data_IF_448894056087
#
_entry.id   IF_448894056087
#
_cell.length_a   1.000
_cell.length_b   1.000
_cell.length_c   1.000
_cell.angle_alpha   90.00
_cell.angle_beta   90.00
_cell.angle_gamma   90.00
#
_symmetry.space_group_name_H-M   'P 1'
#
loop_
_entity.id
_entity.type
_entity.pdbx_description
1 polymer ?
#
# COMPACT_ATOMS: atom_id res chain seq x y z
N UNK A 1 5.00 8.92 -12.25
CA UNK A 1 6.19 8.66 -13.01
C UNK A 1 7.16 10.17 -12.08
N UNK A 2 7.34 10.28 -11.15
CA UNK A 2 7.77 11.11 -10.53
C UNK A 2 8.86 10.08 -9.60
N UNK A 3 8.81 8.78 -9.66
CA UNK A 3 9.69 7.93 -9.01
C UNK A 3 10.69 7.14 -10.38
N UNK A 4 10.13 7.41 -11.50
CA UNK A 4 10.55 6.69 -12.59
C UNK A 4 9.81 6.07 -14.01
N UNK A 5 9.93 4.98 -14.76
CA UNK A 5 9.04 4.42 -15.31
C UNK A 5 8.09 3.64 -14.77
N UNK A 6 7.03 3.08 -15.57
CA UNK A 6 6.25 2.23 -15.43
C UNK A 6 6.48 1.21 -14.85
N UNK A 7 6.29 0.64 -13.66
CA UNK A 7 6.92 -0.63 -13.27
C UNK A 7 8.12 -0.87 -12.10
N UNK A 8 8.70 0.38 -11.94
CA UNK A 8 10.08 0.74 -11.50
C UNK A 8 9.85 0.62 -9.50
N UNK A 9 10.84 0.19 -9.44
CA UNK A 9 10.99 -0.65 -7.72
C UNK A 9 11.85 -0.15 -6.98
N UNK A 10 12.28 -0.13 -6.02
CA UNK A 10 13.19 0.79 -5.17
C UNK A 10 14.59 0.23 -5.30
N UNK A 11 14.85 -0.30 -6.54
CA UNK A 11 16.19 -0.13 -6.95
C UNK A 11 16.44 1.12 -8.10
N UNK A 12 15.70 1.62 -8.15
CA UNK A 12 15.60 3.20 -9.17
C UNK A 12 16.96 4.40 -8.74
N UNK A 13 17.56 4.68 -9.75
CA UNK A 13 18.57 4.82 -8.82
C UNK A 13 18.36 6.71 -8.44
N UNK A 14 17.58 7.22 -9.08
CA UNK A 14 16.95 8.69 -8.78
C UNK A 14 16.10 8.77 -7.92
N UNK A 15 15.86 7.43 -6.79
CA UNK A 15 15.18 7.65 -5.90
C UNK A 15 15.22 8.62 -4.69
N UNK A 16 16.12 9.28 -4.44
CA UNK A 16 16.34 10.32 -3.31
C UNK A 16 16.02 10.86 -3.70
N UNK A 17 16.51 11.91 -4.99
CA UNK A 17 15.73 13.16 -5.44
C UNK A 17 14.23 13.31 -5.97
N UNK A 18 13.74 11.74 -6.07
CA UNK A 18 11.96 11.84 -6.40
C UNK A 18 11.93 11.96 -4.63
N UNK A 19 12.24 11.65 -4.09
CA UNK A 19 12.01 11.50 -2.49
C UNK A 19 11.86 13.22 -1.74
N UNK A 20 12.98 13.72 -2.26
CA UNK A 20 13.38 15.36 -1.75
C UNK A 20 12.63 16.18 -2.50
N UNK A 21 12.33 15.81 -4.02
CA UNK A 21 10.94 16.57 -4.27
C UNK A 21 9.89 16.93 -3.60
N UNK A 22 9.67 15.21 -3.53
CA UNK A 22 8.33 15.36 -2.64
C UNK A 22 8.01 15.78 -1.32
N UNK A 23 9.46 15.47 -0.58
CA UNK A 23 9.40 16.35 0.83
C UNK A 23 9.11 17.88 0.54
N UNK A 24 9.47 18.92 -0.37
CA UNK A 24 9.52 19.82 -0.87
C UNK A 24 8.00 20.38 -1.19
N UNK A 25 7.20 19.34 -1.81
CA UNK A 25 6.08 20.09 -2.39
C UNK A 25 4.86 19.43 -1.70
N UNK A 26 5.11 18.01 -0.58
CA UNK A 26 3.81 17.50 -0.07
C UNK A 26 4.16 17.82 1.57
N UNK A 27 3.18 18.90 1.87
CA UNK A 27 3.07 18.31 3.69
C UNK A 27 2.32 17.50 4.39
N UNK A 28 3.10 16.68 4.81
CA UNK A 28 3.21 15.46 5.72
C UNK A 28 3.16 15.44 7.12
N UNK A 29 2.79 14.92 7.62
CA UNK A 29 2.60 15.23 9.12
C UNK A 29 4.38 14.51 9.62
N UNK A 30 4.69 13.30 8.73
CA UNK A 30 5.85 12.69 8.51
C UNK A 30 6.69 12.06 7.11
N UNK A 31 7.30 11.55 7.07
CA UNK A 31 7.94 11.34 5.95
C UNK A 31 8.77 10.23 5.90
N UNK A 32 7.95 8.80 5.91
CA UNK A 32 8.97 7.56 6.00
C UNK A 32 9.56 7.19 7.76
N UNK A 33 10.70 7.04 7.69
CA UNK A 33 11.76 6.38 8.63
C UNK A 33 12.44 8.24 9.25
N UNK A 34 12.73 8.97 8.67
CA UNK A 34 12.94 10.04 8.88
C UNK A 34 14.20 10.65 7.81
N UNK A 35 14.80 9.25 6.94
CA UNK A 35 15.88 9.27 6.44
C UNK A 35 15.41 8.45 5.02
N UNK A 36 14.22 7.79 5.22
CA UNK A 36 13.96 6.69 3.81
C UNK A 36 12.61 6.78 3.93
N UNK A 37 11.90 6.74 2.48
CA UNK A 37 10.56 6.59 2.45
C UNK A 37 9.62 7.61 2.45
N UNK A 38 8.53 7.66 2.48
CA UNK A 38 7.47 8.60 2.00
C UNK A 38 6.18 8.14 3.37
N UNK A 39 5.89 6.63 3.85
CA UNK A 39 4.56 6.70 3.94
C UNK A 39 4.60 7.63 5.32
N UNK A 40 3.22 7.62 5.85
CA UNK A 40 3.20 8.51 6.48
C UNK A 40 1.65 7.81 7.49
N UNK A 41 0.54 8.48 8.81
CA UNK A 41 -0.11 8.76 9.21
C UNK A 41 -0.44 9.74 9.77
N UNK A 42 -2.06 9.63 9.50
CA UNK A 42 -2.86 10.89 10.23
C UNK A 42 -4.08 10.29 10.64
N UNK A 43 -4.86 10.97 11.43
CA UNK A 43 -6.31 10.59 11.65
C UNK A 43 -7.12 11.94 11.97
N UNK A 44 -8.75 11.43 11.20
CA UNK A 44 -9.27 12.49 11.16
C UNK A 44 -10.65 12.06 12.09
N UNK A 45 -11.58 12.11 13.43
CA UNK A 45 -12.31 11.67 13.81
C UNK A 45 -12.24 10.61 13.79
N UNK A 46 -12.96 9.60 13.48
CA UNK A 46 -13.19 8.30 13.52
C UNK A 46 -12.42 7.27 12.60
N UNK A 47 -11.46 8.05 11.71
CA UNK A 47 -10.68 7.58 10.58
C UNK A 47 -9.50 7.73 10.48
N UNK A 48 -8.50 7.04 10.63
CA UNK A 48 -6.92 6.86 11.02
C UNK A 48 -6.77 6.22 9.19
N UNK A 49 -5.68 6.99 8.70
CA UNK A 49 -5.49 6.86 7.08
C UNK A 49 -3.78 6.47 7.71
N UNK A 50 -3.27 5.39 7.14
CA UNK A 50 -2.25 4.99 6.60
C UNK A 50 -1.53 4.70 5.24
N UNK A 51 -0.65 6.10 4.65
CA UNK A 51 -0.49 6.21 3.43
C UNK A 51 0.79 5.25 3.49
N UNK A 52 0.41 4.28 2.41
CA UNK A 52 1.77 3.66 2.12
C UNK A 52 2.89 3.75 1.09
N UNK A 53 4.56 3.73 1.63
CA UNK A 53 5.62 3.89 0.29
C UNK A 53 5.55 2.16 -0.34
N UNK A 54 5.09 2.08 -1.67
CA UNK A 54 4.94 1.02 -2.12
C UNK A 54 6.31 1.00 -3.16
N UNK A 55 7.21 1.73 -3.41
CA UNK A 55 7.93 2.15 -3.94
C UNK A 55 9.26 2.02 -4.00
N UNK A 56 9.52 3.06 -2.56
CA UNK A 56 11.19 3.15 -2.29
C UNK A 56 11.90 1.25 -1.75
N UNK A 57 11.19 1.25 -0.98
CA UNK A 57 11.78 -0.26 -0.64
C UNK A 57 11.37 -1.65 -2.09
N UNK A 58 10.40 -1.45 -2.47
CA UNK A 58 10.38 -2.82 -3.10
C UNK A 58 11.37 -3.14 -4.00
N UNK A 59 11.48 -4.15 -3.79
CA UNK A 59 12.71 -5.57 -4.57
C UNK A 59 14.05 -4.77 -3.72
N UNK A 60 14.46 -4.05 -2.78
CA UNK A 60 15.77 -3.84 -2.24
C UNK A 60 16.17 -5.08 -1.11
N UNK A 61 15.23 -5.24 -0.75
CA UNK A 61 15.31 -6.42 0.69
C UNK A 61 14.37 -7.18 0.66
N UNK A 62 14.84 -8.74 0.96
CA UNK A 62 14.09 -10.18 1.12
C UNK A 62 12.82 -9.62 2.24
N UNK A 63 11.82 -10.31 1.95
CA UNK A 63 10.36 -10.39 2.39
C UNK A 63 10.79 -10.71 3.86
N UNK A 64 10.13 -9.95 4.44
CA UNK A 64 10.46 -10.45 6.53
C UNK A 64 9.77 -11.94 6.87
N UNK A 65 8.71 -12.60 5.37
CA UNK A 65 7.90 -13.67 5.53
C UNK A 65 8.37 -14.64 5.24
N UNK A 66 9.02 -14.64 3.93
CA UNK A 66 9.30 -15.46 2.96
C UNK A 66 10.91 -14.82 2.41
N UNK A 67 11.97 -15.22 3.09
CA UNK A 67 13.52 -14.76 2.53
C UNK A 67 14.08 -14.46 0.56
N UNK A 68 13.06 -15.72 0.00
CA UNK A 68 13.46 -16.36 -1.19
C UNK A 68 12.33 -15.13 -2.14
N UNK A 69 11.58 -14.47 -1.41
CA UNK A 69 11.17 -13.48 -2.29
C UNK A 69 11.20 -11.92 -1.64
N UNK A 70 11.22 -11.04 -2.51
CA UNK A 70 11.45 -9.47 -2.14
C UNK A 70 10.58 -8.94 -1.57
N UNK A 71 10.69 -7.87 -1.04
CA UNK A 71 9.67 -7.23 -0.04
C UNK A 71 8.94 -6.34 -0.73
N UNK A 72 8.15 -6.20 -0.45
CA UNK A 72 7.61 -4.62 -0.92
C UNK A 72 7.47 -3.30 0.13
N UNK A 73 7.36 -3.89 1.04
CA UNK A 73 6.99 -2.44 2.06
C UNK A 73 8.42 -2.20 2.79
N UNK A 74 9.26 -2.97 2.60
CA UNK A 74 10.43 -3.31 3.23
C UNK A 74 10.15 -3.88 5.11
N UNK A 75 10.81 -3.87 5.90
CA UNK A 75 11.08 -4.66 7.03
C UNK A 75 11.13 -3.56 8.03
N UNK A 76 11.17 -2.13 7.70
CA UNK A 76 10.89 -1.04 9.00
C UNK A 76 9.13 -0.94 8.69
N UNK A 77 8.77 -0.17 7.24
CA UNK A 77 7.54 0.04 7.00
C UNK A 77 6.57 -0.70 7.52
N UNK A 78 7.01 -1.92 7.13
CA UNK A 78 6.25 -3.03 7.65
C UNK A 78 5.80 -3.44 9.18
N UNK A 79 7.13 -3.22 10.13
CA UNK A 79 7.05 -3.20 11.64
C UNK A 79 5.79 -1.95 12.01
N UNK A 80 6.29 -0.61 11.37
CA UNK A 80 5.69 0.89 11.80
C UNK A 80 4.46 0.27 11.67
N UNK A 81 3.69 -0.18 10.14
CA UNK A 81 2.32 -0.23 9.85
C UNK A 81 1.91 -1.71 10.90
N UNK A 82 2.46 -2.71 11.52
CA UNK A 82 1.29 -3.33 12.13
C UNK A 82 1.52 -2.32 13.33
N UNK A 83 2.67 -1.86 14.30
CA UNK A 83 2.68 -1.42 15.27
C UNK A 83 1.38 0.15 15.53
N UNK A 84 0.98 0.35 14.28
CA UNK A 84 0.35 1.68 14.04
C UNK A 84 -1.16 0.83 14.03
N UNK A 85 -1.61 0.08 13.25
CA UNK A 85 -2.84 -0.93 13.24
C UNK A 85 -3.15 -1.33 14.58
N UNK A 86 -2.35 -1.82 15.23
CA UNK A 86 -2.15 -2.28 16.80
C UNK A 86 -2.93 -1.53 17.93
N UNK A 87 -1.87 -0.75 17.37
CA UNK A 87 -2.16 0.60 18.87
C UNK A 87 -3.47 1.58 18.31
N UNK A 88 -3.78 1.83 16.78
CA UNK A 88 -5.20 2.49 16.46
C UNK A 88 -6.42 1.96 17.79
N UNK A 89 -7.26 3.50 18.01
CA UNK A 89 -8.46 3.15 18.51
C UNK A 89 -9.35 3.83 17.74
N UNK A 90 -8.95 3.97 16.44
CA UNK A 90 -10.00 4.29 15.23
C UNK A 90 -10.99 2.95 14.89
N UNK A 91 -12.05 3.16 14.58
CA UNK A 91 -13.17 2.62 14.17
C UNK A 91 -12.61 2.36 12.98
N UNK A 92 -12.47 3.31 12.25
CA UNK A 92 -12.21 3.13 10.70
C UNK A 92 -10.62 3.30 10.22
N UNK A 93 -9.80 2.39 9.67
CA UNK A 93 -8.35 2.25 9.68
C UNK A 93 -8.21 1.63 7.74
N UNK A 94 -7.61 3.34 6.99
CA UNK A 94 -7.25 3.42 5.64
C UNK A 94 -6.67 2.84 5.53
N UNK A 95 -6.19 1.90 4.63
CA UNK A 95 -4.40 1.17 4.18
C UNK A 95 -4.68 1.98 2.33
N UNK A 96 -4.10 3.13 2.38
CA UNK A 96 -3.96 4.06 0.89
C UNK A 96 -2.59 3.40 0.59
N UNK A 97 -2.85 3.26 -1.06
CA UNK A 97 -1.35 3.63 -1.76
C UNK A 97 -1.98 3.43 -3.35
N UNK A 98 -0.84 3.78 -4.20
CA UNK A 98 -0.88 4.42 -5.32
C UNK A 98 -0.94 3.33 -6.78
N UNK A 99 -1.17 1.76 -6.17
CA UNK A 99 -1.34 0.44 -6.70
C UNK A 99 -2.50 0.08 -5.93
N UNK A 100 -2.86 -0.72 -6.99
CA UNK A 100 -3.78 -1.88 -6.38
C UNK A 100 -3.70 -3.00 -5.83
N UNK A 101 -4.52 -3.80 -5.11
CA UNK A 101 -4.13 -4.72 -3.85
C UNK A 101 -4.77 -5.95 -4.61
N UNK A 102 -5.97 -5.77 -5.71
CA UNK A 102 -6.63 -7.13 -6.21
C UNK A 102 -6.05 -7.19 -7.84
N UNK A 103 -4.92 -7.98 -7.93
CA UNK A 103 -4.49 -8.20 -9.45
C UNK A 103 -5.09 -8.57 -10.63
N UNK A 104 -6.48 -8.79 -10.21
CA UNK A 104 -7.34 -9.58 -10.76
C UNK A 104 -8.46 -8.34 -11.84
N UNK A 105 -8.26 -7.21 -11.02
CA UNK A 105 -9.01 -6.35 -11.73
C UNK A 105 -8.01 -5.81 -12.77
N UNK A 106 -6.43 -5.86 -13.01
CA UNK A 106 -5.60 -5.07 -14.23
C UNK A 106 -4.80 -6.50 -14.48
N UNK A 107 -5.40 -7.61 -15.20
CA UNK A 107 -4.26 -8.99 -15.75
C UNK A 107 -3.33 -8.80 -16.02
N UNK A 108 -2.21 -9.32 -16.04
CA UNK A 108 -0.77 -8.77 -16.37
C UNK A 108 -0.46 -7.65 -16.45
N UNK A 109 -0.50 -6.71 -15.32
CA UNK A 109 0.11 -6.08 -15.14
C UNK A 109 1.17 -6.47 -13.64
N UNK A 110 2.31 -5.83 -13.14
CA UNK A 110 3.28 -6.40 -12.34
C UNK A 110 3.26 -5.37 -11.23
N UNK A 111 2.64 -4.32 -11.00
CA UNK A 111 2.36 -3.17 -10.31
C UNK A 111 1.62 -3.30 -9.54
N UNK A 112 1.44 -4.46 -8.50
CA UNK A 112 0.55 -4.24 -7.49
C UNK A 112 0.24 -5.65 -6.63
N UNK A 113 -0.43 -5.27 -5.41
CA UNK A 113 -0.13 -6.33 -4.02
C UNK A 113 0.03 -7.61 -4.79
N UNK A 114 -0.40 -8.37 -6.14
CA UNK A 114 -0.21 -9.70 -6.13
C UNK A 114 0.77 -9.91 -6.49
N UNK A 115 1.69 -9.20 -6.72
CA UNK A 115 3.40 -9.63 -7.17
C UNK A 115 3.90 -9.82 -6.10
N UNK A 116 3.51 -9.44 -4.76
CA UNK A 116 4.15 -9.67 -3.36
C UNK A 116 2.86 -10.63 -2.43
N UNK A 117 2.26 -11.79 -2.69
CA UNK A 117 1.18 -12.26 -2.42
C UNK A 117 1.29 -12.55 -1.21
N UNK A 118 3.15 -13.00 -0.48
CA UNK A 118 3.62 -13.40 0.79
C UNK A 118 3.08 -12.20 1.52
N UNK A 119 3.42 -10.98 1.22
CA UNK A 119 3.08 -9.97 2.09
C UNK A 119 1.60 -9.59 2.19
N UNK A 120 0.84 -9.32 1.35
CA UNK A 120 -0.16 -9.15 1.12
C UNK A 120 -1.30 -10.66 2.63
N UNK A 121 -0.29 -11.68 1.98
CA UNK A 121 -1.85 -12.58 2.83
C UNK A 121 -1.37 -12.48 4.29
N UNK A 122 0.30 -12.18 4.66
CA UNK A 122 0.56 -11.60 6.24
C UNK A 122 0.25 -10.63 6.82
N UNK A 123 -0.34 -9.84 6.11
CA UNK A 123 -0.95 -8.80 6.45
C UNK A 123 -2.49 -9.17 6.75
N UNK A 124 -3.33 -9.60 5.57
CA UNK A 124 -4.61 -10.31 6.14
C UNK A 124 -4.46 -10.96 7.65
N UNK A 125 -3.44 -12.24 7.90
CA UNK A 125 -3.84 -12.95 8.66
C UNK A 125 -3.07 -12.01 10.18
N UNK A 126 -2.01 -10.75 10.08
CA UNK A 126 -2.38 -9.82 11.13
C UNK A 126 -3.00 -9.16 11.92
N UNK A 127 -4.21 -8.92 10.42
CA UNK A 127 -5.18 -8.46 11.19
C UNK A 127 -6.32 -8.99 11.52
N UNK A 128 -6.17 -10.33 11.42
CA UNK A 128 -7.19 -11.49 11.95
C UNK A 128 -6.33 -11.78 13.43
N UNK A 129 -5.03 -11.95 13.50
CA UNK A 129 -4.14 -12.57 14.66
C UNK A 129 -4.59 -11.20 15.96
N UNK A 130 -4.17 -10.40 15.54
CA UNK A 130 -4.79 -8.96 16.60
C UNK A 130 -5.94 -8.69 16.60
N UNK A 131 -7.05 -9.13 15.62
CA UNK A 131 -8.73 -8.79 16.06
C UNK A 131 -8.55 -7.36 15.78
N UNK A 132 -8.03 -7.00 14.17
CA UNK A 132 -8.18 -5.61 13.56
C UNK A 132 -9.26 -5.27 13.24
N UNK A 133 -10.35 -4.42 13.85
CA UNK A 133 -11.90 -3.84 12.97
C UNK A 133 -11.41 -2.87 11.93
N UNK A 134 -12.32 -3.00 10.85
CA UNK A 134 -12.77 -1.25 10.18
C UNK A 134 -11.54 -1.15 9.43
N UNK A 135 -10.39 -2.13 8.97
CA UNK A 135 -9.69 -1.84 7.96
C UNK A 135 -10.56 -1.80 6.44
N UNK A 136 -9.94 -0.78 5.54
CA UNK A 136 -10.59 -0.66 4.34
C UNK A 136 -9.32 -0.32 3.33
N UNK A 137 -8.86 -0.87 2.35
CA UNK A 137 -8.10 -0.68 1.21
C UNK A 137 -8.38 0.37 0.05
N UNK A 138 -7.32 1.04 0.07
CA UNK A 138 -7.68 2.13 -1.19
C UNK A 138 -6.49 1.93 -1.89
N UNK A 139 -6.55 2.13 -3.49
CA UNK A 139 -6.11 1.81 -4.37
C UNK A 139 -5.78 2.53 -5.87
N UNK A 140 -5.05 3.21 -6.47
CA UNK A 140 -5.39 4.03 -7.35
C UNK A 140 -4.82 2.69 -8.87
N UNK A 141 -4.33 3.54 -9.82
CA UNK A 141 -3.42 3.56 -11.07
C UNK A 141 -4.24 2.96 -12.44
N UNK A 142 -5.62 2.10 -12.17
CA UNK A 142 -6.22 1.74 -13.17
C UNK A 142 -6.84 2.21 -13.84
N UNK A 143 -7.05 3.53 -13.41
CA UNK A 143 -7.97 4.86 -14.47
C UNK A 143 -9.45 4.05 -14.45
N UNK A 144 -9.73 3.37 -13.56
CA UNK A 144 -11.39 3.11 -13.42
C UNK A 144 -11.68 3.22 -12.04
N UNK A 145 -13.29 3.57 -11.26
CA UNK A 145 -12.89 3.06 -10.00
C UNK A 145 -13.98 2.03 -9.88
N UNK A 146 -13.36 1.20 -8.83
CA UNK A 146 -14.07 0.11 -8.62
C UNK A 146 -14.16 -0.19 -7.00
N UNK A 147 -15.18 -1.03 -6.59
CA UNK A 147 -15.35 -1.51 -5.11
C UNK A 147 -15.43 -2.83 -5.10
N UNK A 148 -14.01 -3.29 -4.49
CA UNK A 148 -14.26 -5.03 -4.78
C UNK A 148 -14.12 -5.50 -3.06
N UNK A 149 -15.01 -6.65 -3.41
CA UNK A 149 -14.32 -7.34 -1.91
C UNK A 149 -13.98 -8.37 -1.99
N UNK A 150 -12.26 -8.45 -1.14
CA UNK A 150 -11.88 -9.29 -1.01
C UNK A 150 -12.12 -10.84 0.15
N UNK A 151 -12.02 -11.89 -0.34
CA UNK A 151 -12.49 -13.15 0.40
C UNK A 151 -11.89 -13.14 1.84
N UNK A 152 -11.60 -11.89 2.71
CA UNK A 152 -10.24 -12.42 3.59
C UNK A 152 -10.96 -13.17 5.17
N UNK A 153 -12.16 -13.15 4.93
CA UNK A 153 -13.22 -13.53 6.29
C UNK A 153 -11.76 -14.68 7.03
N UNK A 154 -11.82 -15.82 6.27
CA UNK A 154 -10.72 -17.09 7.13
C UNK A 154 -9.60 -16.74 7.59
N UNK A 155 -8.74 -15.27 6.90
CA UNK A 155 -8.00 -14.77 7.82
C UNK A 155 -7.77 -13.56 8.52
N UNK A 156 -8.81 -12.24 7.96
CA UNK A 156 -8.88 -10.95 9.09
C UNK A 156 -10.20 -11.12 9.66
N UNK A 157 -10.89 -12.38 9.69
CA UNK A 157 -11.99 -12.29 10.65
C UNK A 157 -13.37 -11.99 10.10
N UNK A 158 -13.39 -11.02 8.73
CA UNK A 158 -14.12 -10.14 7.38
C UNK A 158 -13.67 -10.46 6.35
N UNK A 159 -14.70 -9.99 5.51
CA UNK A 159 -14.07 -9.65 3.88
C UNK A 159 -13.25 -8.12 3.99
N UNK A 160 -12.72 -7.84 4.19
CA UNK A 160 -12.51 -6.12 3.67
C UNK A 160 -12.66 -6.02 2.28
N UNK A 161 -13.02 -4.22 2.69
CA UNK A 161 -13.33 -3.97 1.19
C UNK A 161 -11.98 -3.34 0.97
N UNK A 162 -11.68 -3.24 -0.57
CA UNK A 162 -11.28 -2.16 -1.74
C UNK A 162 -11.79 -1.54 -2.27
N UNK A 163 -11.87 0.15 -2.08
CA UNK A 163 -11.88 1.18 -3.09
C UNK A 163 -10.71 1.43 -4.03
N UNK A 164 -10.91 1.47 -5.45
CA UNK A 164 -10.27 1.95 -6.03
C UNK A 164 -10.86 3.39 -6.67
N UNK A 165 -9.78 4.45 -6.61
CA UNK A 165 -10.28 6.05 -7.36
C UNK A 165 -9.49 6.07 -8.49
N UNK A 166 -9.44 6.15 -9.75
CA UNK A 166 -8.17 7.01 -10.37
C UNK A 166 -7.95 6.71 -11.72
N UNK A 167 -7.95 8.18 -12.24
CA UNK A 167 -7.22 9.77 -12.07
C UNK A 167 -8.59 10.53 -11.69
N UNK A 168 -8.51 11.56 -11.92
CA UNK A 168 -9.58 12.60 -11.51
C UNK A 168 -9.97 12.60 -13.03
N UNK A 169 -9.01 13.04 -13.52
CA UNK A 169 -9.34 13.86 -15.23
C UNK A 169 -8.08 13.05 -16.15
N UNK A 170 -9.00 11.66 -16.26
CA UNK A 170 -7.74 10.97 -18.02
C UNK A 170 -8.51 9.58 -18.43
N UNK A 171 -8.17 9.40 -19.73
CA UNK A 171 -8.93 8.41 -20.24
C UNK A 171 -8.76 6.90 -19.74
N UNK A 172 -10.39 6.59 -19.65
CA UNK A 172 -10.21 5.11 -18.87
C UNK A 172 -9.57 4.13 -19.65
N UNK A 173 -8.58 3.31 -18.86
CA UNK A 173 -8.00 2.44 -19.51
C UNK A 173 -9.24 0.81 -19.99
N UNK A 174 -9.02 0.25 -20.87
CA UNK A 174 -9.98 -0.88 -21.32
C UNK A 174 -9.68 -1.81 -21.09
N UNK A 175 -8.34 -1.99 -20.83
CA UNK A 175 -7.54 -3.27 -19.98
C UNK A 175 -8.16 -3.27 -18.90
N UNK A 176 -8.09 -2.80 -17.75
CA UNK A 176 -8.82 -2.88 -16.66
C UNK A 176 -10.11 -3.07 -15.91
N UNK A 177 -10.11 -4.63 -16.36
CA UNK A 177 -11.66 -4.89 -16.27
C UNK A 177 -11.89 -5.47 -14.83
#
# INVERSE_FOLDING_TARGET
>A
HDFGDNDTDGRMRGKANSRQAFLEYHANPSYGDGQNGIYTKFRRGPVEVFVLDTRTFAATEPSPFLRHHASLLGSKQWQWLLQGLKQSTAPVKVLACGMIWNEATRPNKQDHWGSYPHERSALFKEIGRNKIAGVVLVGGDIHRSRVIRHATKKHAGYDIVELISSPMHHSVIKAAN
#
